data_IF_809363840073
#
_entry.id   IF_809363840073
#
_cell.length_a   1.000
_cell.length_b   1.000
_cell.length_c   1.000
_cell.angle_alpha   90.00
_cell.angle_beta   90.00
_cell.angle_gamma   90.00
#
_symmetry.space_group_name_H-M   'P 1'
#
loop_
_entity.id
_entity.type
_entity.pdbx_description
1 polymer ?
#
# COMPACT_ATOMS: atom_id res chain seq x y z
N UNK A 1 -69.84 16.72 -33.19
CA UNK A 1 -68.59 16.64 -33.78
C UNK A 1 -67.26 16.99 -32.14
N UNK A 2 -67.21 16.08 -31.52
CA UNK A 2 -65.97 16.79 -30.26
C UNK A 2 -64.96 15.95 -30.90
N UNK A 3 -63.91 16.26 -31.00
CA UNK A 3 -62.37 16.15 -30.97
C UNK A 3 -61.69 15.71 -29.84
N UNK A 4 -61.49 14.10 -28.83
CA UNK A 4 -60.66 14.04 -28.11
C UNK A 4 -59.37 14.36 -28.30
N UNK A 5 -58.66 14.89 -27.49
CA UNK A 5 -57.33 15.45 -28.07
C UNK A 5 -56.82 14.59 -26.62
N UNK A 6 -56.14 13.80 -27.31
CA UNK A 6 -55.30 12.13 -26.41
C UNK A 6 -53.75 12.90 -26.31
N UNK A 7 -53.47 13.19 -24.73
CA UNK A 7 -52.25 13.47 -24.19
C UNK A 7 -51.71 12.72 -23.49
N UNK A 8 -50.09 11.88 -24.28
CA UNK A 8 -49.29 11.33 -24.22
C UNK A 8 -48.36 11.88 -23.10
N UNK A 9 -48.26 11.63 -21.68
CA UNK A 9 -47.57 11.62 -20.94
C UNK A 9 -46.13 10.96 -21.27
N UNK A 10 -45.04 11.16 -21.63
CA UNK A 10 -44.11 10.25 -21.27
C UNK A 10 -43.27 10.78 -20.16
N UNK A 11 -43.65 8.89 -19.75
CA UNK A 11 -42.73 9.12 -18.22
C UNK A 11 -40.84 9.08 -18.32
N UNK A 12 -40.49 9.82 -18.45
CA UNK A 12 -39.04 10.18 -17.69
C UNK A 12 -38.24 9.01 -16.82
N UNK A 13 -37.75 8.06 -17.45
CA UNK A 13 -37.42 7.07 -16.40
C UNK A 13 -35.96 7.83 -16.00
N UNK A 14 -35.38 8.51 -15.27
CA UNK A 14 -34.00 8.72 -14.83
C UNK A 14 -33.45 7.53 -14.16
N UNK A 15 -32.58 6.87 -14.62
CA UNK A 15 -31.68 5.75 -14.27
C UNK A 15 -30.72 6.48 -13.50
N UNK A 16 -30.87 6.68 -12.59
CA UNK A 16 -29.68 7.12 -11.31
C UNK A 16 -28.84 6.12 -11.41
N UNK A 17 -27.62 6.45 -11.80
CA UNK A 17 -26.32 5.15 -11.91
C UNK A 17 -26.14 5.73 -10.02
N UNK A 18 -26.12 5.13 -9.52
CA UNK A 18 -25.39 5.21 -8.34
C UNK A 18 -24.07 4.97 -8.33
N UNK A 19 -22.38 5.23 -7.97
CA UNK A 19 -21.82 5.26 -7.84
C UNK A 19 -21.58 3.36 -7.14
N UNK A 20 -20.92 2.41 -7.91
CA UNK A 20 -20.51 1.34 -7.21
C UNK A 20 -19.54 2.19 -6.66
N UNK A 21 -20.14 1.47 -5.25
CA UNK A 21 -18.93 1.74 -4.10
C UNK A 21 -18.54 0.58 -3.68
N UNK A 22 -16.70 0.69 -4.01
CA UNK A 22 -15.79 -0.47 -3.48
C UNK A 22 -16.53 -1.17 -2.59
N UNK A 23 -16.79 -1.98 -2.37
CA UNK A 23 -17.05 -3.05 -0.90
C UNK A 23 -15.31 -2.90 -0.60
N UNK A 24 -15.43 -3.01 0.72
CA UNK A 24 -13.76 -3.20 1.69
C UNK A 24 -13.79 -4.48 1.69
N UNK A 25 -12.58 -4.78 1.78
CA UNK A 25 -11.77 -5.79 2.18
C UNK A 25 -12.45 -6.34 3.25
N UNK A 26 -12.75 -7.26 3.61
CA UNK A 26 -13.30 -7.76 5.37
C UNK A 26 -11.98 -9.12 5.69
N UNK A 27 -12.47 -9.09 6.80
CA UNK A 27 -11.41 -9.83 7.44
C UNK A 27 -11.19 -11.43 6.74
N UNK A 28 -12.22 -11.90 6.04
CA UNK A 28 -12.49 -13.22 5.97
C UNK A 28 -10.82 -13.31 4.38
N UNK A 29 -11.23 -11.68 4.07
CA UNK A 29 -10.39 -12.25 2.82
C UNK A 29 -9.04 -11.88 2.97
N UNK A 30 -8.26 -11.28 4.20
CA UNK A 30 -7.43 -11.43 4.69
C UNK A 30 -6.58 -12.23 5.54
N UNK A 31 -5.50 -12.98 5.02
CA UNK A 31 -4.73 -13.95 5.93
C UNK A 31 -3.25 -12.97 6.17
N UNK A 32 -2.85 -14.01 7.77
CA UNK A 32 -1.76 -13.52 8.50
C UNK A 32 -0.61 -14.34 8.48
N UNK A 33 0.60 -14.18 7.91
CA UNK A 33 1.16 -15.45 7.53
C UNK A 33 2.30 -14.77 9.25
N UNK A 34 2.76 -15.77 9.80
CA UNK A 34 3.47 -15.69 11.11
C UNK A 34 4.70 -16.57 10.80
N UNK A 35 5.83 -15.97 11.55
CA UNK A 35 7.35 -16.53 11.33
C UNK A 35 7.29 -17.51 12.70
N UNK A 36 7.18 -18.68 13.13
CA UNK A 36 7.19 -19.06 14.12
C UNK A 36 8.28 -19.10 15.37
N UNK A 37 9.48 -18.97 14.57
CA UNK A 37 10.70 -18.51 15.11
C UNK A 37 10.79 -17.43 15.75
N UNK A 38 9.97 -16.34 15.42
CA UNK A 38 10.61 -15.00 15.79
C UNK A 38 9.28 -14.47 17.01
N UNK A 39 9.57 -14.16 17.87
CA UNK A 39 8.95 -13.82 18.90
C UNK A 39 8.02 -12.50 18.91
N UNK A 40 8.39 -11.59 17.90
CA UNK A 40 7.30 -10.24 17.63
C UNK A 40 6.21 -10.73 16.48
N UNK A 41 6.73 -11.82 15.90
CA UNK A 41 6.14 -11.91 14.54
C UNK A 41 4.82 -12.56 15.12
N UNK A 42 4.76 -13.86 16.07
CA UNK A 42 3.78 -14.08 17.13
C UNK A 42 2.58 -13.40 17.44
N UNK A 43 3.61 -12.23 18.56
CA UNK A 43 3.15 -10.82 18.98
C UNK A 43 2.16 -9.95 17.94
N UNK A 44 3.10 -9.81 16.97
CA UNK A 44 2.16 -8.97 16.16
C UNK A 44 0.84 -9.37 15.42
N UNK A 45 1.10 -10.61 15.34
CA UNK A 45 -0.04 -12.00 14.23
C UNK A 45 -1.38 -11.34 15.54
N UNK A 46 -1.21 -12.06 16.69
CA UNK A 46 -2.12 -11.89 18.04
C UNK A 46 -2.67 -10.75 17.76
N UNK A 47 -2.08 -9.75 17.86
CA UNK A 47 -2.36 -8.11 18.01
C UNK A 47 -2.83 -7.63 16.70
N UNK A 48 -2.55 -8.19 15.86
CA UNK A 48 -3.53 -7.90 14.67
C UNK A 48 -5.13 -8.76 14.42
N UNK A 49 -5.14 -9.89 14.44
CA UNK A 49 -5.85 -10.70 14.25
C UNK A 49 -7.17 -9.86 15.03
N UNK A 50 -6.77 -9.85 16.71
CA UNK A 50 -7.59 -9.59 17.78
C UNK A 50 -7.82 -7.98 17.07
N UNK A 51 -8.04 -7.12 16.70
CA UNK A 51 -8.09 -5.28 16.02
C UNK A 51 -8.99 -5.98 14.76
N UNK A 52 -8.59 -6.88 14.05
CA UNK A 52 -9.11 -6.45 12.73
C UNK A 52 -10.00 -7.85 12.55
N UNK A 53 -10.18 -8.88 13.61
CA UNK A 53 -11.23 -10.21 14.03
C UNK A 53 -11.20 -10.80 12.69
N UNK A 54 -9.68 -11.01 12.38
CA UNK A 54 -9.29 -11.96 11.42
C UNK A 54 -9.35 -13.59 11.97
N UNK A 55 -10.22 -14.08 10.68
CA UNK A 55 -10.70 -16.01 11.68
C UNK A 55 -9.09 -16.54 11.73
N UNK A 56 -9.79 -17.66 12.73
CA UNK A 56 -8.15 -18.83 13.09
C UNK A 56 -7.71 -19.10 12.18
N UNK A 57 -9.08 -19.80 11.13
CA UNK A 57 -8.51 -20.49 10.10
C UNK A 57 -7.47 -19.71 8.98
N UNK A 58 -7.44 -18.40 8.92
CA UNK A 58 -6.48 -17.16 8.21
C UNK A 58 -5.16 -16.88 8.85
N UNK A 59 -4.88 -17.87 9.78
CA UNK A 59 -3.18 -17.39 10.69
C UNK A 59 -2.69 -18.84 9.66
N UNK A 60 -1.61 -18.27 9.04
CA UNK A 60 -0.51 -19.06 8.23
C UNK A 60 0.66 -18.80 8.74
N UNK A 61 1.25 -20.18 9.45
CA UNK A 61 2.04 -20.38 10.31
C UNK A 61 3.41 -21.61 9.10
N UNK A 62 4.99 -20.25 9.43
CA UNK A 62 5.94 -20.57 8.68
C UNK A 62 7.40 -20.54 9.66
N UNK A 63 8.38 -21.22 9.15
CA UNK A 63 9.29 -21.33 9.73
C UNK A 63 10.51 -20.82 9.02
N UNK A 64 10.58 -19.35 9.05
CA UNK A 64 11.96 -18.50 8.67
C UNK A 64 13.11 -18.36 9.55
N UNK A 65 14.51 -18.34 8.73
CA UNK A 65 15.29 -17.34 9.81
C UNK A 65 15.16 -16.05 10.53
N UNK A 66 15.73 -15.93 11.52
CA UNK A 66 15.01 -14.90 12.08
C UNK A 66 16.67 -13.41 12.13
N UNK A 67 16.68 -12.66 12.21
CA UNK A 67 17.40 -11.84 12.17
C UNK A 67 18.03 -11.35 10.45
N UNK A 68 17.54 -12.21 9.82
CA UNK A 68 18.45 -12.01 8.46
C UNK A 68 17.84 -10.83 7.26
N UNK A 69 18.50 -10.40 6.87
CA UNK A 69 17.79 -9.25 6.19
C UNK A 69 16.80 -9.65 4.58
N UNK A 70 17.87 -11.28 3.97
CA UNK A 70 17.45 -11.74 2.97
C UNK A 70 17.25 -13.35 2.85
N UNK A 71 16.14 -13.69 2.67
CA UNK A 71 16.44 -15.04 1.77
C UNK A 71 16.56 -15.67 0.93
N UNK A 72 17.01 -16.60 0.52
CA UNK A 72 17.60 -17.39 -0.71
C UNK A 72 16.08 -17.77 -1.58
N UNK A 73 16.60 -18.03 -2.83
CA UNK A 73 15.63 -18.33 -3.64
C UNK A 73 14.86 -19.49 -3.36
N UNK A 74 15.54 -21.04 -2.96
CA UNK A 74 15.53 -22.04 -2.80
C UNK A 74 14.38 -22.30 -1.29
N UNK A 75 15.11 -21.67 -0.69
CA UNK A 75 14.67 -21.48 0.89
C UNK A 75 13.16 -20.97 1.12
N UNK A 76 12.78 -19.76 0.17
CA UNK A 76 11.68 -19.29 -0.24
C UNK A 76 10.81 -19.91 -0.65
N UNK A 77 11.28 -20.64 -1.80
CA UNK A 77 9.99 -21.39 -2.75
C UNK A 77 9.85 -22.33 -1.45
N UNK A 78 10.47 -23.15 -0.83
CA UNK A 78 9.39 -24.24 0.15
C UNK A 78 8.75 -23.58 1.17
N UNK A 79 9.25 -22.39 1.62
CA UNK A 79 8.35 -21.38 2.66
C UNK A 79 7.15 -21.24 1.92
N UNK A 80 6.75 -20.90 0.19
CA UNK A 80 5.79 -20.09 -0.17
C UNK A 80 5.12 -21.27 -0.36
N UNK A 81 5.13 -22.28 -1.23
CA UNK A 81 4.16 -23.59 -0.87
C UNK A 81 3.89 -24.20 0.36
N UNK A 82 4.80 -24.16 1.29
CA UNK A 82 3.64 -24.19 2.83
C UNK A 82 2.80 -23.29 3.09
N UNK A 83 2.84 -21.59 2.66
CA UNK A 83 2.20 -20.73 2.74
C UNK A 83 0.58 -21.37 1.65
N UNK A 84 1.18 -21.36 0.48
CA UNK A 84 -0.30 -21.63 -0.60
C UNK A 84 -1.46 -23.04 0.14
N UNK A 85 -0.28 -23.96 0.65
CA UNK A 85 -1.54 -25.15 1.07
C UNK A 85 -2.13 -24.80 2.41
N UNK A 86 -1.58 -24.01 2.91
CA UNK A 86 -2.30 -23.40 3.96
C UNK A 86 -3.11 -22.18 3.91
N UNK A 87 -3.34 -21.74 2.70
CA UNK A 87 -3.84 -20.98 2.15
C UNK A 87 -5.43 -20.76 1.90
N UNK A 88 -6.91 -20.28 2.97
CA UNK A 88 -8.06 -20.77 2.51
C UNK A 88 -8.33 -19.98 1.02
N UNK A 89 -9.48 -20.59 0.45
CA UNK A 89 -9.91 -20.01 -0.81
C UNK A 89 -10.47 -18.93 -0.42
N UNK A 90 -10.57 -18.60 0.23
CA UNK A 90 -11.44 -16.96 0.09
C UNK A 90 -10.72 -15.64 0.58
N UNK A 91 -9.35 -16.20 0.82
CA UNK A 91 -7.86 -15.26 1.16
C UNK A 91 -7.54 -14.57 -0.25
N UNK A 92 -7.92 -13.13 0.04
CA UNK A 92 -7.27 -12.09 -1.57
C UNK A 92 -5.80 -11.71 -1.11
N UNK A 93 -5.63 -11.46 -0.01
CA UNK A 93 -4.57 -10.79 0.29
C UNK A 93 -3.46 -11.46 2.19
N UNK A 94 -2.26 -10.96 1.76
CA UNK A 94 -1.32 -11.36 2.99
C UNK A 94 -0.94 -10.18 3.60
N UNK A 95 -1.32 -10.62 5.11
CA UNK A 95 -0.68 -9.55 5.94
C UNK A 95 0.66 -10.38 6.52
N UNK A 96 2.30 -9.68 6.20
CA UNK A 96 2.96 -10.04 6.60
C UNK A 96 3.93 -9.97 8.04
N UNK A 97 3.36 -10.70 9.23
CA UNK A 97 3.77 -10.33 10.82
C UNK A 97 5.14 -10.38 11.36
N UNK A 98 6.00 -9.85 10.38
CA UNK A 98 7.59 -9.79 10.40
C UNK A 98 8.70 -8.33 10.10
N UNK A 99 9.45 -8.06 10.66
CA UNK A 99 10.52 -7.13 9.97
C UNK A 99 11.52 -7.24 9.41
N UNK A 100 12.12 -8.95 9.49
CA UNK A 100 12.94 -9.52 8.66
C UNK A 100 12.54 -10.78 8.20
N UNK A 101 12.98 -11.43 7.36
CA UNK A 101 13.69 -11.00 5.93
C UNK A 101 12.76 -9.81 5.50
N UNK A 102 13.26 -8.86 4.58
CA UNK A 102 12.49 -7.56 3.71
C UNK A 102 12.96 -7.96 2.10
N UNK A 103 13.15 -9.24 2.11
CA UNK A 103 14.22 -8.72 0.38
C UNK A 103 13.99 -10.89 0.47
N UNK A 104 13.56 -11.23 -0.83
CA UNK A 104 14.33 -12.81 -1.22
C UNK A 104 15.22 -12.23 -2.47
N UNK A 105 16.31 -12.57 -2.75
CA UNK A 105 17.14 -12.15 -3.69
C UNK A 105 17.05 -11.08 -3.80
N UNK A 106 16.62 -10.77 -5.42
CA UNK A 106 16.22 -9.53 -6.18
C UNK A 106 14.76 -8.95 -5.73
N UNK A 107 13.99 -9.38 -5.14
CA UNK A 107 12.81 -9.25 -5.24
C UNK A 107 12.62 -8.78 -3.41
N UNK A 108 11.34 -8.07 -3.41
CA UNK A 108 11.22 -7.49 -2.12
C UNK A 108 10.06 -9.23 -1.60
N UNK A 109 10.13 -8.85 -0.44
CA UNK A 109 9.57 -10.02 0.46
C UNK A 109 7.87 -9.51 -0.18
N UNK A 110 7.22 -8.46 -0.21
CA UNK A 110 5.82 -8.47 -0.74
C UNK A 110 5.51 -8.97 -1.67
N UNK A 111 6.42 -8.29 -2.70
CA UNK A 111 6.42 -8.86 -4.16
C UNK A 111 6.82 -10.47 -3.78
N UNK A 112 7.24 -11.37 -3.17
CA UNK A 112 7.50 -12.85 -3.93
C UNK A 112 6.46 -13.52 -3.33
N UNK A 113 6.35 -12.97 -2.16
CA UNK A 113 4.52 -13.04 -1.38
C UNK A 113 3.42 -13.19 -1.91
N UNK A 114 3.85 -12.12 -3.27
CA UNK A 114 2.18 -11.87 -4.19
C UNK A 114 2.60 -12.64 -5.70
N UNK A 115 4.06 -12.83 -6.15
CA UNK A 115 3.57 -13.44 -6.69
C UNK A 115 4.07 -14.71 -7.12
N UNK A 116 4.85 -15.45 -6.09
CA UNK A 116 5.97 -16.30 -5.62
C UNK A 116 7.61 -15.67 -6.46
N UNK A 117 8.33 -16.38 -6.05
CA UNK A 117 9.66 -16.06 -6.82
C UNK A 117 9.85 -15.88 -7.91
N UNK A 118 10.50 -15.29 -9.15
CA UNK A 118 10.19 -15.20 -10.21
C UNK A 118 11.38 -13.76 -10.90
N UNK A 119 12.52 -14.67 -11.55
CA UNK A 119 13.82 -13.61 -12.34
C UNK A 119 12.89 -12.59 -13.09
N UNK A 120 11.86 -12.89 -13.71
CA UNK A 120 11.18 -11.65 -14.76
C UNK A 120 10.61 -10.12 -13.76
N UNK A 121 10.66 -10.66 -12.40
CA UNK A 121 10.59 -9.08 -11.26
C UNK A 121 11.73 -8.98 -10.96
N UNK A 122 12.98 -9.30 -11.90
CA UNK A 122 14.25 -8.84 -11.48
C UNK A 122 14.85 -8.10 -12.21
N UNK A 123 15.30 -6.72 -11.89
CA UNK A 123 16.57 -5.96 -12.36
C UNK A 123 17.93 -6.07 -12.42
N UNK A 124 18.66 -6.37 -13.33
CA UNK A 124 20.06 -6.22 -13.31
C UNK A 124 20.50 -4.58 -14.04
N UNK A 125 20.64 -3.72 -13.07
CA UNK A 125 20.78 -2.38 -13.24
C UNK A 125 19.97 -1.44 -13.88
N UNK A 126 19.64 -0.43 -14.12
CA UNK A 126 18.53 -0.02 -14.93
C UNK A 126 17.81 -0.48 -16.23
N UNK A 127 16.65 -1.57 -15.53
CA UNK A 127 16.07 -2.20 -16.70
C UNK A 127 14.51 -2.15 -16.34
N UNK A 128 14.09 -2.38 -17.02
CA UNK A 128 12.69 -2.59 -16.62
C UNK A 128 12.37 -4.29 -15.67
N UNK A 129 11.19 -4.59 -15.55
CA UNK A 129 11.08 -5.64 -14.71
C UNK A 129 9.56 -6.01 -15.49
N UNK A 130 9.00 -7.28 -15.04
CA UNK A 130 7.33 -7.48 -15.07
C UNK A 130 6.29 -6.79 -14.55
N UNK A 131 6.07 -6.34 -15.50
CA UNK A 131 4.41 -5.36 -14.81
C UNK A 131 3.54 -6.64 -14.19
N UNK A 132 2.67 -5.91 -13.31
CA UNK A 132 2.11 -6.53 -12.13
C UNK A 132 0.45 -6.46 -13.10
N UNK A 133 0.24 -7.87 -13.03
CA UNK A 133 -1.50 -7.42 -13.77
C UNK A 133 -2.58 -6.51 -12.47
N UNK A 134 -1.86 -6.61 -11.56
CA UNK A 134 -2.96 -5.83 -10.56
C UNK A 134 -2.72 -4.05 -10.97
N UNK A 135 -1.77 -3.69 -11.22
CA UNK A 135 -1.48 -2.43 -11.71
C UNK A 135 -2.66 -1.40 -12.57
N UNK A 136 -3.51 -0.84 -11.66
CA UNK A 136 -4.54 0.05 -12.31
C UNK A 136 -5.90 -1.01 -12.32
N UNK A 137 -5.76 -1.84 -12.16
CA UNK A 137 -7.18 -3.07 -12.17
C UNK A 137 -7.98 -2.79 -11.67
N UNK A 138 -9.46 -3.25 -11.81
CA UNK A 138 -10.77 -2.31 -11.25
C UNK A 138 -11.23 -4.03 -10.66
N UNK A 139 -9.82 -4.85 -10.48
CA UNK A 139 -10.40 -6.33 -9.49
C UNK A 139 -10.00 -6.10 -8.24
N UNK A 140 -11.64 -7.17 -7.44
CA UNK A 140 -11.54 -6.55 -6.33
C UNK A 140 -11.18 -7.99 -5.65
N UNK A 141 -10.92 -9.07 -6.36
CA UNK A 141 -10.85 -10.19 -5.67
C UNK A 141 -9.38 -10.80 -6.52
N UNK A 142 -8.22 -10.03 -6.28
CA UNK A 142 -7.04 -10.55 -6.95
C UNK A 142 -6.45 -11.80 -6.86
N UNK A 143 -6.62 -12.84 -5.90
CA UNK A 143 -6.42 -14.06 -6.03
C UNK A 143 -7.42 -15.30 -6.94
N UNK A 144 -8.70 -14.32 -7.31
CA UNK A 144 -9.34 -15.48 -8.04
C UNK A 144 -9.53 -14.73 -9.88
N UNK A 145 -9.07 -13.48 -9.96
CA UNK A 145 -9.65 -13.08 -11.15
C UNK A 145 -8.25 -13.16 -12.03
N UNK A 146 -6.78 -12.68 -10.56
CA UNK A 146 -5.45 -12.23 -11.59
C UNK A 146 -4.63 -13.85 -10.70
N UNK A 147 -4.93 -14.39 -10.06
CA UNK A 147 -4.17 -15.71 -9.68
C UNK A 147 -3.24 -14.81 -8.65
N UNK A 148 -2.87 -14.00 -7.71
CA UNK A 148 -2.26 -13.29 -6.84
C UNK A 148 -2.74 -13.19 -5.55
N UNK A 149 -1.75 -13.05 -4.56
CA UNK A 149 -2.33 -11.96 -3.32
C UNK A 149 -1.51 -11.27 -2.98
N UNK A 150 -2.26 -10.39 -3.45
CA UNK A 150 -1.17 -9.13 -2.43
C UNK A 150 -0.68 -9.25 -1.66
N UNK A 151 0.60 -8.18 -0.62
CA UNK A 151 1.10 -8.73 0.29
C UNK A 151 1.53 -7.39 0.83
N UNK A 152 0.93 -7.05 1.91
CA UNK A 152 1.98 -5.94 2.84
C UNK A 152 2.60 -6.22 3.93
N UNK A 153 3.83 -5.96 4.64
CA UNK A 153 4.30 -6.26 5.66
C UNK A 153 3.48 -5.42 7.20
N UNK A 154 3.48 -6.13 8.41
CA UNK A 154 3.09 -5.22 9.64
C UNK A 154 4.75 -5.28 10.15
N UNK A 155 5.34 -4.30 9.67
CA UNK A 155 6.91 -4.38 10.06
C UNK A 155 7.05 -2.46 10.66
N UNK A 156 7.95 -2.70 11.49
CA UNK A 156 8.19 -1.36 12.09
C UNK A 156 9.41 -1.42 13.27
N UNK A 157 10.16 0.02 13.66
CA UNK A 157 11.38 -0.33 14.07
C UNK A 157 11.58 -1.23 15.42
N UNK A 158 10.24 -1.40 16.05
CA UNK A 158 10.22 -1.55 16.96
C UNK A 158 8.64 -2.31 17.53
N UNK A 159 8.91 -3.22 18.35
CA UNK A 159 7.56 -3.84 18.16
C UNK A 159 5.84 -2.50 18.75
N UNK A 160 6.19 -1.75 19.70
CA UNK A 160 5.40 -0.70 19.55
C UNK A 160 4.89 0.18 18.63
N UNK A 161 6.02 0.44 17.89
CA UNK A 161 5.87 1.14 16.55
C UNK A 161 4.74 0.09 15.30
N UNK A 162 4.83 -0.83 15.80
CA UNK A 162 3.89 -2.00 14.89
C UNK A 162 2.79 -1.89 15.27
N UNK A 163 2.56 -1.81 16.80
CA UNK A 163 0.98 -1.72 17.01
C UNK A 163 0.43 -0.28 16.84
N UNK A 164 1.03 0.75 17.23
CA UNK A 164 0.96 2.37 16.67
C UNK A 164 0.45 2.63 15.42
N UNK A 165 1.34 1.74 14.56
CA UNK A 165 0.73 1.44 13.04
C UNK A 165 -0.46 0.72 12.46
N UNK A 166 -0.79 -0.47 13.06
CA UNK A 166 -2.34 -1.20 13.19
C UNK A 166 -3.04 -0.04 14.06
N UNK A 167 -3.10 0.20 15.18
CA UNK A 167 -3.97 1.24 15.26
C UNK A 167 -4.42 2.60 14.52
N UNK A 168 -3.58 2.99 14.08
CA UNK A 168 -3.76 3.82 13.14
C UNK A 168 -4.63 3.80 12.04
N UNK A 169 -3.96 2.21 11.60
CA UNK A 169 -4.85 1.58 10.41
C UNK A 169 -6.34 1.26 10.69
N UNK A 170 -6.62 0.76 12.16
CA UNK A 170 -7.96 0.22 12.63
C UNK A 170 -8.75 1.50 12.85
N UNK A 171 -8.52 2.52 13.58
CA UNK A 171 -8.96 4.14 13.16
C UNK A 171 -9.69 4.78 12.62
N UNK A 172 -8.75 4.04 11.36
CA UNK A 172 -9.31 5.28 9.55
C UNK A 172 -10.63 4.91 9.02
N UNK A 173 -10.49 3.61 9.83
CA UNK A 173 -11.96 3.31 9.03
C UNK A 173 -13.27 3.99 8.85
N UNK A 174 -13.73 4.50 7.80
CA UNK A 174 -14.53 5.36 7.47
C UNK A 174 -15.18 6.54 8.04
N UNK A 175 -13.54 7.19 8.75
CA UNK A 175 -13.89 8.61 8.82
C UNK A 175 -14.43 9.64 8.09
N UNK A 176 -13.90 9.83 6.86
CA UNK A 176 -13.66 10.70 5.74
C UNK A 176 -13.43 11.72 6.12
N UNK A 177 -11.93 12.18 6.65
CA UNK A 177 -11.57 13.25 7.38
C UNK A 177 -11.43 14.21 5.76
N UNK A 178 -11.12 15.82 6.47
CA UNK A 178 -10.83 16.62 6.09
C UNK A 178 -9.22 16.69 5.55
N UNK A 179 -8.89 16.47 5.11
CA UNK A 179 -7.51 15.67 4.29
C UNK A 179 -6.79 16.71 3.39
N UNK A 180 -5.13 16.58 3.58
CA UNK A 180 -4.77 16.93 2.57
C UNK A 180 -3.22 16.10 1.32
N UNK A 181 -3.41 16.01 0.51
CA UNK A 181 -2.36 15.54 -0.25
C UNK A 181 -1.20 16.32 -0.73
N UNK A 182 0.01 16.00 -0.02
CA UNK A 182 1.17 17.26 -0.59
C UNK A 182 2.09 16.49 -1.48
N UNK A 183 2.28 17.19 -2.25
CA UNK A 183 2.94 16.86 -3.55
C UNK A 183 4.36 17.61 -3.64
N UNK A 184 5.47 16.69 -3.14
CA UNK A 184 6.68 18.15 -2.98
C UNK A 184 7.43 17.75 -4.36
N UNK A 185 7.77 19.05 -4.88
CA UNK A 185 8.56 19.41 -6.09
C UNK A 185 9.95 19.91 -5.31
N UNK A 186 11.01 19.10 -5.55
CA UNK A 186 12.50 19.04 -4.51
C UNK A 186 13.18 19.50 -5.62
N UNK A 187 14.62 19.59 -5.05
CA UNK A 187 16.17 20.36 -5.56
C UNK A 187 15.97 18.74 -6.09
N UNK A 188 16.47 18.12 -5.39
CA UNK A 188 16.84 16.64 -6.07
C UNK A 188 16.13 15.70 -7.45
N UNK A 189 16.82 16.50 -8.67
CA UNK A 189 16.37 15.92 -9.67
C UNK A 189 16.76 14.68 -10.35
N UNK A 190 17.25 13.97 -9.83
CA UNK A 190 17.64 12.36 -9.82
C UNK A 190 15.97 11.98 -9.14
N UNK A 191 15.33 12.28 -7.81
CA UNK A 191 15.00 11.51 -6.96
C UNK A 191 13.79 12.49 -7.16
N UNK A 192 13.34 13.95 -7.79
CA UNK A 192 12.13 14.26 -7.98
C UNK A 192 11.28 13.82 -9.59
N UNK A 193 11.80 13.00 -10.14
CA UNK A 193 10.79 12.29 -11.62
C UNK A 193 9.27 12.54 -11.05
N UNK A 194 8.71 12.20 -10.01
CA UNK A 194 7.10 12.00 -10.00
C UNK A 194 6.68 13.43 -10.17
N UNK A 195 7.03 14.40 -10.06
CA UNK A 195 7.04 15.91 -9.90
C UNK A 195 6.25 16.62 -11.13
N UNK A 196 6.84 16.23 -12.23
CA UNK A 196 6.14 15.89 -13.75
C UNK A 196 4.78 15.96 -13.82
N UNK A 197 4.02 14.93 -12.82
CA UNK A 197 2.94 14.44 -12.89
C UNK A 197 2.04 15.43 -12.32
N UNK A 198 2.22 15.93 -10.98
CA UNK A 198 1.53 16.57 -10.29
C UNK A 198 0.74 17.73 -10.57
N UNK A 199 1.10 18.32 -12.07
CA UNK A 199 0.11 19.49 -12.18
C UNK A 199 -1.18 18.74 -12.86
N UNK A 200 -1.48 17.99 -13.26
CA UNK A 200 -2.28 16.55 -13.91
C UNK A 200 -3.22 16.10 -12.70
N UNK A 201 -2.66 15.69 -11.41
CA UNK A 201 -2.85 15.11 -10.80
C UNK A 201 -4.15 16.18 -10.20
N UNK A 202 -3.29 16.99 -9.48
CA UNK A 202 -4.14 17.77 -9.12
C UNK A 202 -5.06 18.69 -9.41
N UNK A 203 -4.87 18.87 -11.07
CA UNK A 203 -6.45 19.32 -12.11
C UNK A 203 -7.54 17.65 -11.78
N UNK A 204 -6.91 16.98 -12.01
CA UNK A 204 -7.76 15.54 -11.97
C UNK A 204 -8.64 15.45 -10.23
N UNK A 205 -8.05 15.19 -9.34
CA UNK A 205 -8.27 15.18 -7.95
C UNK A 205 -8.54 15.86 -7.17
N UNK A 206 -8.52 17.60 -7.10
CA UNK A 206 -8.69 18.01 -6.57
C UNK A 206 -10.79 18.53 -5.60
N UNK A 207 -11.07 17.83 -6.84
CA UNK A 207 -12.47 17.73 -6.12
C UNK A 207 -13.00 16.80 -4.89
N UNK A 208 -12.21 15.74 -4.88
CA UNK A 208 -12.29 14.54 -4.24
C UNK A 208 -11.58 14.90 -2.51
N UNK A 209 -9.74 15.72 -2.88
CA UNK A 209 -9.47 15.93 -1.77
C UNK A 209 -8.53 17.24 -1.96
N UNK A 210 -8.11 17.62 -0.63
CA UNK A 210 -7.38 19.24 -1.23
C UNK A 210 -5.65 18.80 -1.85
N UNK A 211 -5.29 19.25 -2.63
CA UNK A 211 -3.44 18.97 -3.10
C UNK A 211 -3.33 20.21 -2.94
N UNK A 212 -2.04 19.82 -2.10
CA UNK A 212 -1.02 21.19 -2.36
C UNK A 212 0.36 20.52 -3.23
N UNK A 213 0.56 21.15 -3.98
CA UNK A 213 1.82 21.19 -4.56
C UNK A 213 3.40 22.08 -4.34
N UNK A 214 3.98 21.59 -3.45
CA UNK A 214 4.84 22.57 -2.85
C UNK A 214 6.67 22.51 -3.44
N UNK A 215 6.65 23.39 -3.70
CA UNK A 215 8.39 23.59 -4.32
C UNK A 215 8.99 23.76 -3.10
N UNK A 216 9.45 22.60 -2.57
CA UNK A 216 10.48 22.81 -1.52
C UNK A 216 10.70 21.48 -0.98
N UNK A 217 12.16 21.03 0.02
CA UNK A 217 12.45 20.04 -0.13
C UNK A 217 12.29 19.58 1.37
N UNK A 218 11.37 20.76 2.43
CA UNK A 218 10.96 20.41 3.64
C UNK A 218 9.26 20.89 3.59
N UNK A 219 8.84 19.52 3.91
CA UNK A 219 7.37 20.37 4.69
C UNK A 219 7.23 20.27 6.09
N UNK A 220 6.67 20.93 6.77
CA UNK A 220 6.90 20.74 8.35
C UNK A 220 5.50 21.64 8.57
N UNK A 221 5.23 21.71 10.13
CA UNK A 221 4.06 21.68 11.43
C UNK A 221 2.87 21.61 10.14
N UNK A 222 2.56 20.88 9.65
CA UNK A 222 1.21 20.28 8.83
C UNK A 222 0.36 19.69 9.78
N UNK A 223 -1.04 19.81 10.07
CA UNK A 223 -1.81 19.01 10.94
C UNK A 223 -2.53 18.13 10.40
N UNK A 224 -2.72 18.05 8.80
CA UNK A 224 -3.86 17.67 7.76
C UNK A 224 -2.99 16.58 6.72
N UNK A 225 -2.14 15.78 7.24
CA UNK A 225 -1.35 14.84 6.16
C UNK A 225 -1.92 13.62 6.10
N UNK A 226 -2.84 13.87 4.84
CA UNK A 226 -3.23 12.38 4.36
C UNK A 226 -2.42 11.41 3.54
N UNK A 227 -1.54 12.89 2.46
CA UNK A 227 -0.73 11.91 1.71
C UNK A 227 0.52 12.33 1.43
N UNK A 228 1.84 12.07 1.47
CA UNK A 228 3.09 13.00 1.19
C UNK A 228 4.08 12.27 0.57
N UNK A 229 3.95 13.05 -0.62
CA UNK A 229 4.75 12.45 -1.61
C UNK A 229 5.69 13.15 -1.96
N UNK A 230 7.54 12.77 -1.96
CA UNK A 230 8.31 13.13 -2.33
C UNK A 230 9.30 12.50 -2.71
N UNK A 231 10.78 13.15 -3.24
CA UNK A 231 11.72 12.76 -3.96
C UNK A 231 12.97 13.02 -3.24
N UNK A 232 13.86 12.36 -2.31
CA UNK A 232 14.99 12.95 -1.40
C UNK A 232 15.92 11.52 -1.50
N UNK A 233 16.60 11.41 -0.87
CA UNK A 233 17.89 10.51 0.03
C UNK A 233 17.33 10.25 1.21
N UNK A 234 16.54 11.83 1.83
CA UNK A 234 16.33 11.84 3.25
C UNK A 234 15.61 13.31 3.33
N UNK A 235 14.70 12.75 3.74
CA UNK A 235 13.76 13.98 4.25
C UNK A 235 13.99 14.35 5.61
N UNK A 236 13.53 15.70 5.54
CA UNK A 236 13.67 15.97 7.18
C UNK A 236 12.79 16.51 7.80
N UNK A 237 12.69 17.03 8.81
CA UNK A 237 11.22 17.74 9.75
C UNK A 237 10.53 16.71 9.50
N UNK A 238 10.09 15.38 9.56
CA UNK A 238 8.63 14.44 9.21
C UNK A 238 7.68 14.55 10.17
N UNK A 239 8.44 14.40 11.76
CA UNK A 239 8.10 14.55 12.82
C UNK A 239 7.58 15.70 12.91
N UNK A 240 7.44 16.48 12.41
CA UNK A 240 6.81 18.08 12.97
C UNK A 240 5.76 18.20 12.11
N UNK A 241 4.89 17.10 11.07
CA UNK A 241 3.69 17.03 10.97
C UNK A 241 2.69 16.24 11.44
N UNK A 242 1.56 16.32 11.73
CA UNK A 242 0.07 15.48 12.16
C UNK A 242 0.28 14.59 10.98
N UNK A 243 -0.16 13.45 11.04
CA UNK A 243 -0.29 12.29 9.57
C UNK A 243 -1.73 11.79 10.62
N UNK A 244 -2.67 11.82 9.62
CA UNK A 244 -3.86 11.53 9.56
C UNK A 244 -4.08 9.44 10.06
N UNK A 245 -5.19 9.36 11.02
CA UNK A 245 -5.18 7.83 10.36
C UNK A 245 -5.41 7.24 9.33
N UNK A 246 -4.68 6.52 9.06
CA UNK A 246 -4.83 6.34 7.32
C UNK A 246 -3.82 6.66 6.52
N UNK A 247 -3.10 7.73 7.29
CA UNK A 247 -2.16 8.51 5.95
C UNK A 247 -0.91 7.84 5.06
N UNK A 248 -0.47 7.86 3.81
CA UNK A 248 0.06 7.43 3.23
C UNK A 248 1.51 8.32 3.17
N UNK A 249 2.70 8.38 3.13
CA UNK A 249 4.06 8.81 3.31
C UNK A 249 4.93 7.92 2.40
N UNK A 250 5.06 8.41 1.45
CA UNK A 250 7.06 7.49 0.49
C UNK A 250 7.84 9.00 0.12
N UNK A 251 9.31 8.55 -0.41
CA UNK A 251 10.03 9.33 -1.10
C UNK A 251 10.67 8.17 -1.64
N UNK A 252 10.83 8.95 -3.11
CA UNK A 252 11.21 8.30 -4.38
C UNK A 252 12.81 7.92 -3.82
N UNK A 253 13.92 7.01 -3.61
CA UNK A 253 15.31 6.64 -3.31
C UNK A 253 15.25 5.22 -3.84
N UNK A 254 16.60 4.72 -3.98
CA UNK A 254 16.94 3.79 -4.46
C UNK A 254 17.18 2.80 -3.59
N UNK A 255 17.09 2.77 -2.38
CA UNK A 255 17.02 2.44 -0.99
C UNK A 255 16.42 2.02 0.22
N UNK A 256 14.97 2.95 0.12
CA UNK A 256 14.08 3.19 1.14
C UNK A 256 13.58 1.64 1.83
N UNK A 257 13.17 0.68 1.42
CA UNK A 257 12.91 -0.60 1.55
C UNK A 257 13.99 -1.16 2.02
N UNK A 258 15.26 -0.82 2.22
CA UNK A 258 16.31 -1.15 3.38
C UNK A 258 16.13 -0.41 4.84
N UNK A 259 15.15 -1.74 5.35
CA UNK A 259 14.46 -1.10 6.72
C UNK A 259 15.44 -0.66 7.79
N UNK A 260 16.44 -1.59 7.74
CA UNK A 260 17.83 -0.95 8.80
C UNK A 260 18.81 -0.28 8.25
N UNK A 261 19.11 0.19 6.91
CA UNK A 261 19.68 0.38 6.27
C UNK A 261 20.11 1.78 6.87
N UNK A 262 21.43 2.92 6.66
CA UNK A 262 21.71 4.15 7.51
C UNK A 262 22.25 4.89 6.13
N UNK A 263 22.31 4.37 4.74
CA UNK A 263 22.49 5.04 3.79
C UNK A 263 21.80 5.85 3.14
N UNK A 264 20.39 5.46 3.07
CA UNK A 264 19.19 6.63 2.53
C UNK A 264 18.48 6.66 3.58
N UNK A 265 17.10 7.20 3.47
CA UNK A 265 15.95 7.24 4.99
C UNK A 265 15.51 5.76 4.94
N UNK A 266 15.05 5.36 5.95
CA UNK A 266 14.40 3.99 5.52
C UNK A 266 12.55 4.46 5.72
N UNK A 267 11.56 3.52 4.73
CA UNK A 267 10.43 3.80 4.86
C UNK A 267 9.80 3.84 6.27
N UNK A 268 10.74 2.93 6.87
CA UNK A 268 9.79 3.05 8.47
C UNK A 268 10.11 4.34 9.25
N UNK A 269 10.48 5.23 8.71
CA UNK A 269 11.05 6.54 9.17
C UNK A 269 9.39 7.41 8.88
N UNK A 270 8.83 6.83 8.29
CA UNK A 270 7.52 7.65 8.07
C UNK A 270 6.74 7.03 8.69
N UNK A 271 6.33 5.81 9.04
CA UNK A 271 5.83 4.60 10.28
C UNK A 271 6.11 5.29 11.55
N UNK A 272 7.01 5.97 11.36
CA UNK A 272 8.15 6.00 13.24
C UNK A 272 7.39 7.67 13.54
N UNK A 273 6.98 8.80 12.09
CA UNK A 273 6.40 10.01 12.52
C UNK A 273 4.86 9.97 12.61
N UNK A 274 4.06 8.73 12.21
CA UNK A 274 2.57 8.45 12.37
C UNK A 274 2.08 8.47 11.09
N UNK A 275 3.12 7.91 10.09
CA UNK A 275 2.26 7.26 8.92
C UNK A 275 1.76 6.22 9.11
N UNK A 276 0.44 5.49 8.33
CA UNK A 276 0.10 4.39 8.26
C UNK A 276 0.62 3.35 7.27
N UNK A 277 1.35 3.65 5.94
CA UNK A 277 1.72 3.18 5.37
C UNK A 277 2.66 3.78 4.73
N UNK A 278 4.09 2.91 4.41
CA UNK A 278 4.75 3.76 3.03
C UNK A 278 5.37 2.92 2.48
N UNK A 279 6.34 2.79 1.44
CA UNK A 279 7.05 2.30 0.20
C UNK A 279 8.28 1.96 0.30
N UNK A 280 9.41 1.82 -0.05
CA UNK A 280 10.45 1.93 -0.18
C UNK A 280 11.14 0.76 -1.00
N UNK A 281 11.86 1.13 -1.99
CA UNK A 281 12.42 -0.14 -3.28
C UNK A 281 13.99 -0.93 -2.24
N UNK A 282 14.15 -1.91 -2.21
CA UNK A 282 14.94 -2.96 -1.05
C UNK A 282 16.17 -3.38 -2.67
N UNK A 283 16.18 -3.16 -3.90
CA UNK A 283 17.01 -2.98 -4.81
C UNK A 283 17.18 -2.12 -5.70
N UNK A 284 18.21 -1.21 -6.33
CA UNK A 284 18.39 0.02 -7.19
C UNK A 284 17.47 0.01 -8.07
N UNK A 285 16.55 0.92 -8.28
CA UNK A 285 15.17 0.91 -9.11
C UNK A 285 15.76 1.97 -10.28
N UNK A 286 17.20 2.77 -9.78
CA UNK A 286 17.23 3.64 -11.17
C UNK A 286 16.40 4.53 -11.50
N UNK A 287 15.23 4.83 -10.67
CA UNK A 287 14.44 6.14 -10.70
C UNK A 287 13.33 5.86 -11.51
N UNK A 288 13.12 4.74 -12.02
CA UNK A 288 12.30 4.13 -13.12
C UNK A 288 10.80 4.86 -12.52
N UNK A 289 10.06 5.54 -12.53
CA UNK A 289 8.49 6.17 -11.97
C UNK A 289 7.42 4.77 -11.58
N UNK A 290 7.96 3.77 -12.66
CA UNK A 290 6.74 3.02 -12.41
C UNK A 290 7.04 1.85 -11.62
N UNK A 291 8.33 2.13 -10.88
CA UNK A 291 8.61 0.90 -10.03
C UNK A 291 8.74 1.93 -8.24
N UNK A 292 7.72 2.82 -8.76
CA UNK A 292 7.60 3.67 -7.57
C UNK A 292 5.43 3.63 -7.31
N UNK A 293 5.32 4.24 -6.52
CA UNK A 293 3.67 4.12 -6.55
C UNK A 293 3.16 5.72 -7.10
N UNK A 294 2.48 5.37 -8.10
CA UNK A 294 1.74 6.58 -8.76
C UNK A 294 0.64 7.30 -7.93
N UNK A 295 1.18 8.60 -7.56
CA UNK A 295 0.56 9.25 -6.54
C UNK A 295 -0.97 9.11 -6.71
N UNK A 296 -1.36 9.90 -8.35
CA UNK A 296 -2.43 9.87 -8.30
C UNK A 296 -3.29 8.89 -8.65
N UNK A 297 -2.84 7.84 -8.55
CA UNK A 297 -3.81 6.72 -8.43
C UNK A 297 -3.60 5.94 -7.08
N UNK A 298 -2.94 6.10 -6.34
CA UNK A 298 -2.94 5.97 -5.05
C UNK A 298 -4.01 6.93 -4.26
N UNK A 299 -3.70 8.15 -4.49
CA UNK A 299 -5.25 8.84 -3.82
C UNK A 299 -6.55 9.02 -4.62
N UNK A 300 -6.17 8.80 -5.76
CA UNK A 300 -7.97 8.55 -6.34
C UNK A 300 -8.21 7.14 -5.98
N UNK A 301 -7.94 5.84 -5.90
CA UNK A 301 -8.33 4.63 -5.66
C UNK A 301 -8.89 4.89 -3.47
N UNK A 302 -7.90 5.32 -3.02
CA UNK A 302 -7.80 5.52 -2.01
C UNK A 302 -9.43 6.17 -1.23
N UNK A 303 -9.12 7.45 -2.43
CA UNK A 303 -10.52 8.70 -1.92
C UNK A 303 -12.02 7.87 -2.30
N UNK A 304 -11.72 7.26 -3.40
CA UNK A 304 -12.75 5.70 -3.57
C UNK A 304 -13.26 5.15 -2.74
N UNK A 305 -12.61 4.53 -1.65
CA UNK A 305 -12.97 3.81 -1.02
C UNK A 305 -12.38 2.36 -0.56
N UNK A 306 -11.20 2.83 -1.66
CA UNK A 306 -10.04 1.20 -1.43
C UNK A 306 -9.61 0.84 0.00
N UNK A 307 -9.19 -0.04 0.08
CA UNK A 307 -8.32 -0.17 1.31
C UNK A 307 -6.83 0.06 0.63
N UNK A 308 -5.86 0.42 1.92
CA UNK A 308 -4.82 0.52 1.70
C UNK A 308 -3.43 -0.34 0.41
N UNK A 309 -4.06 -1.84 1.22
CA UNK A 309 -3.60 -2.40 0.21
C UNK A 309 -3.77 -2.38 -1.29
N UNK A 310 -5.05 -2.50 -1.82
CA UNK A 310 -5.94 -2.21 -3.01
C UNK A 310 -4.83 -0.98 -3.18
N UNK A 311 -5.00 0.34 -2.88
CA UNK A 311 -5.05 1.47 -3.61
C UNK A 311 -3.10 1.82 -3.41
N UNK A 312 -2.36 0.72 -3.03
CA UNK A 312 -1.14 1.11 -2.95
C UNK A 312 -0.40 0.60 -4.08
N UNK A 313 -0.83 -1.77 -4.37
CA UNK A 313 -0.55 -2.33 -5.53
C UNK A 313 -0.62 -1.90 -6.35
N UNK A 314 -2.05 -1.19 -6.54
CA UNK A 314 -2.92 -0.81 -8.01
C UNK A 314 -1.92 0.56 -8.24
N UNK A 315 -1.43 1.08 -7.90
CA UNK A 315 -0.68 2.03 -7.84
C UNK A 315 1.10 1.46 -8.36
N UNK A 316 1.44 0.72 -8.82
CA UNK A 316 2.62 0.23 -8.64
C UNK A 316 3.28 -0.74 -9.98
N UNK A 317 3.30 -0.52 -11.37
CA UNK A 317 3.55 -1.14 -12.56
C UNK A 317 4.57 -1.95 -12.29
N UNK A 318 6.05 -2.02 -11.95
CA UNK A 318 6.72 -2.82 -11.92
C UNK A 318 7.22 -2.85 -10.28
N UNK A 319 6.26 -4.07 -9.55
CA UNK A 319 6.81 -3.81 -7.99
C UNK A 319 7.57 -4.86 -7.38
N UNK A 320 8.25 -5.58 -8.56
CA UNK A 320 9.20 -6.58 -7.98
C UNK A 320 10.22 -6.04 -6.80
N UNK A 321 10.52 -4.92 -6.83
CA UNK A 321 11.76 -4.41 -6.23
C UNK A 321 11.43 -3.51 -4.77
N UNK A 322 10.06 -3.23 -4.95
CA UNK A 322 9.09 -2.47 -3.91
C UNK A 322 8.53 -3.52 -2.61
N UNK A 323 9.02 -2.76 -1.75
CA UNK A 323 8.41 -3.28 -0.41
C UNK A 323 6.91 -2.34 0.21
N UNK A 324 6.29 -3.27 0.00
CA UNK A 324 5.03 -2.32 0.85
C UNK A 324 4.81 -2.84 2.22
N UNK A 325 4.86 -1.24 3.18
CA UNK A 325 4.54 -1.77 4.50
C UNK A 325 3.78 -0.86 5.04
N UNK A 326 2.75 -1.72 6.20
CA UNK A 326 1.41 -1.09 6.55
C UNK A 326 0.06 -1.65 7.31
N UNK A 327 -0.77 -0.88 7.57
CA UNK A 327 -1.82 -1.63 7.87
C UNK A 327 -2.83 -1.91 6.30
N UNK A 328 -3.13 -2.96 6.63
CA UNK A 328 -3.43 -3.27 4.65
C UNK A 328 -5.10 -3.01 4.80
N UNK A 329 -5.58 -3.20 5.58
CA UNK A 329 -7.21 -3.03 5.68
C UNK A 329 -7.47 -1.37 5.99
N UNK A 330 -6.71 -0.84 5.93
CA UNK A 330 -6.98 0.79 6.67
C UNK A 330 -7.55 1.93 5.11
N UNK A 331 -9.23 1.73 5.20
CA UNK A 331 -9.78 2.98 4.51
C UNK A 331 -10.40 3.54 4.90
N UNK A 332 -10.17 4.88 5.36
CA UNK A 332 -10.41 6.12 5.71
C UNK A 332 -11.39 6.91 4.81
N UNK A 333 -11.68 6.33 3.29
CA UNK A 333 -13.23 6.73 2.95
C UNK A 333 -13.95 5.32 2.29
N UNK A 334 -14.15 4.61 2.96
CA UNK A 334 -14.74 3.03 2.60
C UNK A 334 -16.31 3.73 3.41
N UNK A 335 -17.14 3.86 2.54
CA UNK A 335 -18.81 4.10 3.33
C UNK A 335 -19.20 2.69 3.69
N UNK A 336 -19.95 2.91 4.99
CA UNK A 336 -20.16 2.14 6.36
C UNK A 336 -21.41 1.81 5.95
N UNK A 337 -21.70 0.62 5.65
CA UNK A 337 -23.31 -0.18 5.15
C UNK A 337 -23.97 -0.31 6.56
#
# INVERSE_FOLDING_TARGET
MMRLSRMIVVILLSLSFAPLASAKITAQQVAIVINMKDADSRLIADYYQKKRGIPQQNIIKISMPVGESSIGEKKFTEIYQQVLEQTPGSVQYYALAWSKPFKVACMSITSAFTFGFDRAFCAKGCKPTRMSSYYNSDSELPSDELLIRPSMMLAGSTLQQVYGMIDRGVAADGLHPQATAYLMNTSDKARNVRSRRYPVIKELLSEQINIEQVDADVLQDKDDVMFYFTGLKKVRSIESNRYLPGAIADHLTSSGGNLFGRKQMSLLRWLDAGATASYGTVVEPCAFTQKFPNPGIVIERYTNGESLIEAYWKSVAWPGQGLFVGEPMASPYAVQY
#
